data_IF_816892338395
#
_entry.id   IF_816892338395
#
_cell.length_a   1.000
_cell.length_b   1.000
_cell.length_c   1.000
_cell.angle_alpha   90.00
_cell.angle_beta   90.00
_cell.angle_gamma   90.00
#
_symmetry.space_group_name_H-M   'P 1'
#
loop_
_entity.id
_entity.type
_entity.pdbx_description
1 polymer ?
#
# COMPACT_ATOMS: atom_id res chain seq x y z
N UNK A 1 16.01 20.52 32.90
CA UNK A 1 14.77 20.58 33.57
C UNK A 1 13.71 21.38 33.05
N UNK A 2 12.74 21.05 32.63
CA UNK A 2 11.99 19.36 32.04
C UNK A 2 11.51 19.55 30.62
N UNK A 3 11.63 18.51 29.75
CA UNK A 3 10.40 18.52 28.93
C UNK A 3 9.43 18.39 29.10
N UNK A 4 8.28 18.87 28.14
CA UNK A 4 7.07 18.56 28.45
C UNK A 4 6.36 18.02 26.96
N UNK A 5 6.14 17.04 26.79
CA UNK A 5 5.96 16.33 25.86
C UNK A 5 4.47 16.34 25.34
N UNK A 6 3.98 16.99 23.89
CA UNK A 6 3.12 17.78 23.99
C UNK A 6 2.28 16.70 23.24
N UNK A 7 1.71 15.58 24.22
CA UNK A 7 0.64 14.61 23.21
C UNK A 7 -0.06 14.93 22.49
N UNK A 8 -0.23 14.54 20.94
CA UNK A 8 -0.82 14.69 19.95
C UNK A 8 -2.35 13.79 20.39
N UNK A 9 -3.32 15.01 20.38
CA UNK A 9 -4.55 13.77 20.14
C UNK A 9 -5.21 14.23 19.17
N UNK A 10 -5.42 13.38 18.15
CA UNK A 10 -5.88 13.52 16.63
C UNK A 10 -7.60 14.36 16.46
N UNK A 11 -8.06 14.27 17.54
CA UNK A 11 -9.38 14.48 17.46
C UNK A 11 -9.77 16.14 17.33
N UNK A 12 -9.28 17.01 17.01
CA UNK A 12 -9.13 18.62 17.18
C UNK A 12 -8.54 19.01 15.96
N UNK A 13 -7.71 18.08 14.99
CA UNK A 13 -7.55 18.80 13.55
C UNK A 13 -8.47 19.23 12.74
N UNK A 14 -9.76 18.16 12.74
CA UNK A 14 -10.71 18.22 12.02
C UNK A 14 -11.42 20.07 11.84
N UNK A 15 -11.56 20.38 13.47
CA UNK A 15 -12.14 21.38 14.48
C UNK A 15 -11.45 22.39 13.37
N UNK A 16 -10.55 22.30 12.81
CA UNK A 16 -9.53 23.33 12.77
C UNK A 16 -9.66 24.08 11.31
N UNK A 17 -10.00 22.76 10.53
CA UNK A 17 -10.16 23.29 8.73
C UNK A 17 -11.70 24.03 8.62
N UNK A 18 -11.84 25.69 7.89
CA UNK A 18 -12.64 26.00 7.89
C UNK A 18 -13.51 24.66 6.79
N UNK A 19 -14.74 25.20 7.06
CA UNK A 19 -16.56 24.79 6.33
C UNK A 19 -16.13 24.25 4.66
N UNK A 20 -15.29 25.32 4.17
CA UNK A 20 -15.16 24.57 2.64
C UNK A 20 -14.28 23.34 2.42
N UNK A 21 -13.33 23.33 3.55
CA UNK A 21 -12.88 21.58 3.59
C UNK A 21 -13.22 20.45 3.80
N UNK A 22 -14.73 20.62 4.24
CA UNK A 22 -15.30 19.62 4.42
C UNK A 22 -16.17 18.98 3.27
N UNK A 23 -15.55 18.18 2.41
CA UNK A 23 -16.12 17.38 1.77
C UNK A 23 -16.58 16.43 2.10
N UNK A 24 -18.15 16.18 1.39
CA UNK A 24 -18.75 14.96 1.47
C UNK A 24 -18.42 14.06 0.07
N UNK A 25 -17.48 12.86 0.72
CA UNK A 25 -17.06 12.41 -0.74
C UNK A 25 -17.84 11.43 -1.52
N UNK A 26 -19.09 11.09 -0.86
CA UNK A 26 -20.31 10.00 -1.41
C UNK A 26 -20.72 10.87 -2.32
N UNK A 27 -20.50 11.76 -2.62
CA UNK A 27 -21.16 13.18 -3.93
C UNK A 27 -19.91 13.01 -4.64
N UNK A 28 -18.71 12.18 -4.54
CA UNK A 28 -17.38 12.91 -5.42
C UNK A 28 -17.76 11.56 -6.30
N UNK A 29 -16.96 11.91 -7.88
CA UNK A 29 -17.25 11.35 -8.78
C UNK A 29 -16.05 10.61 -8.90
N UNK A 30 -16.03 9.10 -9.49
CA UNK A 30 -15.04 7.85 -9.56
C UNK A 30 -14.24 8.67 -9.91
N UNK A 31 -12.44 8.16 -9.10
CA UNK A 31 -11.31 8.66 -9.33
C UNK A 31 -11.17 8.29 -11.18
N UNK A 32 -10.77 9.16 -12.09
CA UNK A 32 -10.66 8.72 -13.79
C UNK A 32 -8.99 8.06 -13.93
N UNK A 33 -8.37 8.08 -13.15
CA UNK A 33 -7.30 7.21 -13.13
C UNK A 33 -7.34 6.05 -12.10
N UNK A 34 -9.06 5.34 -11.41
CA UNK A 34 -8.36 4.20 -10.90
C UNK A 34 -8.10 3.28 -11.89
N UNK A 35 -8.89 3.06 -12.85
CA UNK A 35 -8.63 1.80 -14.25
C UNK A 35 -7.53 2.19 -14.70
N UNK A 36 -6.78 2.80 -14.59
CA UNK A 36 -5.25 2.79 -14.63
C UNK A 36 -4.64 1.66 -13.62
N UNK A 37 -4.69 2.06 -12.42
CA UNK A 37 -4.23 0.88 -11.51
C UNK A 37 -4.62 -0.28 -11.67
N UNK A 38 -5.76 -0.58 -12.05
CA UNK A 38 -6.10 -2.21 -11.84
C UNK A 38 -6.12 -2.60 -13.29
N UNK A 39 -5.61 -2.26 -14.16
CA UNK A 39 -4.80 -3.01 -14.96
C UNK A 39 -3.67 -3.40 -15.25
N UNK A 40 -2.47 -2.24 -14.51
CA UNK A 40 -1.29 -2.57 -14.77
C UNK A 40 -0.74 -3.01 -13.36
N UNK A 41 -1.76 -2.87 -11.97
CA UNK A 41 -0.78 -3.43 -11.14
C UNK A 41 -1.72 -4.34 -10.19
N UNK A 42 -0.91 -5.34 -10.17
CA UNK A 42 -1.14 -6.26 -8.91
C UNK A 42 -0.20 -6.65 -8.10
N UNK A 43 -0.76 -6.50 -6.71
CA UNK A 43 -0.58 -6.00 -5.26
C UNK A 43 -0.47 -7.35 -4.66
N UNK A 44 0.72 -7.90 -4.61
CA UNK A 44 0.81 -8.92 -4.00
C UNK A 44 1.50 -8.71 -2.27
N UNK A 45 0.62 -9.12 -1.14
CA UNK A 45 1.36 -8.90 -0.01
C UNK A 45 1.76 -10.13 0.29
N UNK A 46 3.03 -10.11 1.10
CA UNK A 46 3.99 -11.20 1.59
C UNK A 46 3.85 -11.31 2.72
N UNK A 47 4.13 -12.69 3.09
CA UNK A 47 3.69 -13.26 4.99
C UNK A 47 5.00 -12.02 5.62
N UNK A 48 5.05 -11.76 6.65
CA UNK A 48 6.21 -11.29 7.29
C UNK A 48 7.43 -11.58 7.44
N UNK A 49 7.38 -13.33 7.58
CA UNK A 49 8.53 -13.88 8.24
C UNK A 49 9.36 -14.03 6.00
N UNK A 50 8.32 -14.11 5.04
CA UNK A 50 8.84 -13.89 3.51
C UNK A 50 9.11 -12.45 4.00
N UNK A 51 8.99 -11.44 4.22
CA UNK A 51 9.16 -10.09 3.98
C UNK A 51 10.37 -9.63 4.45
N UNK A 52 10.94 -10.49 5.67
CA UNK A 52 12.26 -10.36 6.28
C UNK A 52 13.43 -10.51 5.54
N UNK A 53 13.06 -11.49 4.60
CA UNK A 53 14.01 -12.51 3.74
C UNK A 53 14.21 -11.12 2.29
N UNK A 54 12.60 -10.77 1.99
CA UNK A 54 12.93 -10.33 1.00
C UNK A 54 12.42 -8.34 0.59
N UNK A 55 13.36 -7.70 0.40
CA UNK A 55 12.92 -6.17 0.96
C UNK A 55 12.83 -5.91 -0.12
N UNK A 56 12.68 -6.29 -1.21
CA UNK A 56 11.83 -5.38 -2.72
C UNK A 56 11.72 -6.58 -3.61
N UNK A 57 10.61 -6.14 -4.72
CA UNK A 57 10.35 -7.10 -5.79
C UNK A 57 11.43 -7.64 -6.73
N UNK A 58 11.96 -6.72 -6.60
CA UNK A 58 13.40 -7.45 -7.97
C UNK A 58 13.87 -8.95 -7.30
N UNK A 59 14.23 -8.97 -6.02
CA UNK A 59 14.76 -10.01 -5.06
C UNK A 59 13.39 -11.27 -5.19
N UNK A 60 12.60 -11.16 -5.08
CA UNK A 60 11.31 -11.96 -5.16
C UNK A 60 10.85 -12.87 -6.64
N UNK A 61 10.86 -11.57 -7.57
CA UNK A 61 10.60 -12.26 -8.83
C UNK A 61 11.67 -12.63 -9.26
N UNK A 62 13.34 -12.50 -9.03
CA UNK A 62 14.30 -13.17 -9.58
C UNK A 62 14.07 -14.74 -9.36
N UNK A 63 14.21 -15.15 -7.76
CA UNK A 63 14.35 -16.32 -7.17
C UNK A 63 12.98 -17.02 -7.68
N UNK A 64 11.35 -16.70 -7.89
CA UNK A 64 10.40 -17.18 -8.43
C UNK A 64 10.71 -17.57 -9.86
N UNK A 65 10.85 -16.45 -10.46
CA UNK A 65 11.78 -17.30 -11.75
C UNK A 65 12.83 -18.05 -11.99
N UNK A 66 13.74 -18.16 -11.58
CA UNK A 66 14.62 -19.38 -11.52
C UNK A 66 13.88 -20.48 -10.35
N UNK A 67 12.96 -20.50 -9.88
CA UNK A 67 12.30 -21.79 -9.38
C UNK A 67 11.68 -22.39 -10.48
N UNK A 68 10.38 -21.05 -11.22
CA UNK A 68 10.04 -21.83 -12.42
C UNK A 68 11.33 -22.51 -13.55
N UNK A 69 12.06 -22.11 -14.07
CA UNK A 69 12.99 -22.62 -14.72
C UNK A 69 13.39 -23.92 -14.55
N UNK A 70 14.01 -24.23 -12.86
CA UNK A 70 14.01 -25.44 -12.66
C UNK A 70 12.93 -26.34 -12.19
N UNK A 71 11.98 -25.84 -12.08
CA UNK A 71 10.81 -26.44 -11.91
C UNK A 71 10.43 -27.74 -13.28
N UNK A 72 10.19 -29.24 -13.04
CA UNK A 72 9.60 -29.63 -14.10
C UNK A 72 8.49 -29.06 -14.52
N UNK A 73 7.92 -28.76 -16.11
CA UNK A 73 6.69 -27.83 -16.48
C UNK A 73 5.78 -29.55 -16.20
N UNK A 74 4.91 -29.15 -14.84
CA UNK A 74 3.59 -30.00 -15.28
C UNK A 74 3.07 -29.71 -16.49
N UNK A 75 3.09 -30.75 -17.81
CA UNK A 75 2.17 -30.86 -18.53
C UNK A 75 1.16 -31.11 -18.13
N UNK A 76 -0.23 -30.61 -18.11
CA UNK A 76 -1.47 -30.83 -18.40
C UNK A 76 -2.31 -31.12 -19.63
#
# INVERSE_FOLDING_TARGET
>A
MSTTEKKLSDENEIDALETEYHFDYTKARANRFAARMERESIIVVLDPDVAEVFRNPEAVNKVLRALIATMPTIKE
#
